data_IF_624417365444
#
_entry.id   IF_624417365444
#
_cell.length_a   1.000
_cell.length_b   1.000
_cell.length_c   1.000
_cell.angle_alpha   90.00
_cell.angle_beta   90.00
_cell.angle_gamma   90.00
#
_symmetry.space_group_name_H-M   'P 1'
#
loop_
_entity.id
_entity.type
_entity.pdbx_description
1 polymer ?
#
# COMPACT_ATOMS: atom_id res chain seq x y z
N UNK A 1 -11.78 -42.96 41.91
CA UNK A 1 -12.63 -43.47 40.68
C UNK A 1 -12.05 -42.60 39.52
N UNK A 2 -11.18 -42.97 38.98
CA UNK A 2 -10.12 -42.26 37.72
C UNK A 2 -11.10 -43.05 36.45
N UNK A 3 -10.87 -42.05 35.30
CA UNK A 3 -10.94 -42.41 34.23
C UNK A 3 -9.90 -41.05 33.22
N UNK A 4 -9.66 -42.16 32.49
CA UNK A 4 -7.90 -42.16 31.75
C UNK A 4 -8.68 -42.15 30.44
N UNK A 5 -8.63 -40.82 29.69
CA UNK A 5 -8.86 -40.76 28.27
C UNK A 5 -7.67 -40.51 27.39
N UNK A 6 -7.10 -41.70 27.15
CA UNK A 6 -6.11 -41.26 25.61
C UNK A 6 -6.55 -41.75 24.32
N UNK A 7 -6.17 -40.45 24.04
CA UNK A 7 -6.41 -40.12 22.32
C UNK A 7 -5.39 -40.89 21.81
N UNK A 8 -5.43 -41.02 21.05
CA UNK A 8 -4.98 -42.07 19.43
C UNK A 8 -5.13 -41.11 18.88
N UNK A 9 -3.69 -40.41 18.14
CA UNK A 9 -3.66 -39.42 17.17
C UNK A 9 -3.10 -40.84 15.99
N UNK A 10 -4.25 -40.93 15.12
CA UNK A 10 -3.85 -41.17 13.68
C UNK A 10 -3.13 -39.96 12.61
N UNK A 11 -1.90 -40.92 12.04
CA UNK A 11 -1.57 -39.75 11.53
C UNK A 11 -1.51 -40.27 9.70
N UNK A 12 -2.27 -39.51 8.84
CA UNK A 12 -2.40 -39.59 7.88
C UNK A 12 -1.45 -39.87 6.88
N UNK A 13 -1.56 -40.67 5.87
CA UNK A 13 -0.53 -41.67 4.92
C UNK A 13 -0.08 -40.63 3.33
N UNK A 14 -1.16 -39.46 3.80
CA UNK A 14 -0.90 -39.00 2.55
C UNK A 14 0.71 -37.78 2.22
N UNK A 15 1.05 -37.39 3.44
CA UNK A 15 2.31 -36.69 3.64
C UNK A 15 3.83 -37.09 3.17
N UNK A 16 3.99 -38.59 3.09
CA UNK A 16 5.27 -39.14 2.17
C UNK A 16 5.16 -39.59 1.00
N UNK A 17 4.35 -38.84 0.04
CA UNK A 17 4.86 -39.11 -1.30
C UNK A 17 4.91 -37.70 -2.05
N UNK A 18 4.61 -36.60 -1.48
CA UNK A 18 5.07 -35.68 -2.13
C UNK A 18 6.58 -34.80 -2.19
N UNK A 19 7.12 -35.69 -0.60
CA UNK A 19 8.96 -35.63 -0.64
C UNK A 19 9.40 -36.03 -1.37
N UNK A 20 8.90 -36.84 -1.40
CA UNK A 20 10.22 -37.94 -2.75
C UNK A 20 9.89 -37.27 -4.23
N UNK A 21 8.90 -36.68 -4.55
CA UNK A 21 9.41 -35.99 -5.71
C UNK A 21 9.78 -34.63 -5.92
N UNK A 22 10.09 -34.02 -4.96
CA UNK A 22 11.04 -32.68 -4.92
C UNK A 22 12.36 -33.22 -5.15
N UNK A 23 12.75 -34.55 -4.24
CA UNK A 23 14.10 -34.81 -4.26
C UNK A 23 14.78 -35.65 -5.84
N UNK A 24 13.64 -35.79 -6.65
CA UNK A 24 14.28 -35.92 -8.28
C UNK A 24 14.23 -35.62 -9.03
N UNK A 25 13.78 -33.86 -9.09
CA UNK A 25 14.53 -32.91 -9.87
C UNK A 25 15.53 -32.22 -9.53
N UNK A 26 16.03 -32.36 -8.94
CA UNK A 26 17.67 -31.54 -8.11
C UNK A 26 18.80 -32.25 -8.56
N UNK A 27 18.92 -33.36 -9.08
CA UNK A 27 19.71 -34.45 -9.30
C UNK A 27 19.90 -34.55 -10.61
N UNK A 28 19.82 -34.00 -11.50
CA UNK A 28 20.12 -33.98 -12.91
C UNK A 28 21.51 -33.57 -13.47
N UNK A 29 22.38 -34.41 -14.04
CA UNK A 29 23.81 -34.40 -14.30
C UNK A 29 24.17 -33.28 -15.19
N UNK A 30 22.78 -32.63 -16.10
CA UNK A 30 23.47 -31.67 -17.35
C UNK A 30 23.71 -30.83 -17.15
N UNK A 31 23.55 -29.64 -16.14
CA UNK A 31 23.85 -28.52 -15.73
C UNK A 31 24.34 -28.17 -14.76
N UNK A 32 25.48 -28.61 -14.59
CA UNK A 32 27.15 -28.48 -13.73
C UNK A 32 27.56 -27.97 -14.73
N UNK A 33 27.82 -27.45 -15.52
CA UNK A 33 29.03 -26.95 -16.29
C UNK A 33 28.84 -25.19 -16.81
N UNK A 34 27.93 -24.46 -16.56
CA UNK A 34 27.77 -23.04 -16.87
C UNK A 34 27.65 -22.37 -15.88
N UNK A 35 27.95 -22.68 -14.74
CA UNK A 35 27.97 -21.90 -13.10
C UNK A 35 29.72 -21.28 -12.96
N UNK A 36 30.56 -21.97 -14.00
CA UNK A 36 32.04 -21.63 -13.96
C UNK A 36 32.89 -20.58 -14.63
N UNK A 37 32.44 -20.14 -15.99
CA UNK A 37 32.66 -19.10 -16.41
C UNK A 37 32.54 -17.68 -16.08
N UNK A 38 31.27 -17.41 -15.35
CA UNK A 38 30.75 -16.21 -15.26
C UNK A 38 30.97 -15.39 -14.39
N UNK A 39 31.74 -16.36 -13.10
CA UNK A 39 32.20 -15.90 -11.65
C UNK A 39 33.61 -15.19 -11.47
N UNK A 40 34.02 -15.39 -13.19
CA UNK A 40 35.83 -14.61 -13.03
C UNK A 40 35.72 -13.50 -13.85
N UNK A 41 34.49 -12.85 -14.52
CA UNK A 41 34.40 -11.75 -15.17
C UNK A 41 34.06 -10.61 -14.30
N UNK A 42 33.54 -10.76 -13.27
CA UNK A 42 32.74 -9.80 -12.08
C UNK A 42 34.47 -9.65 -11.08
N UNK A 43 34.98 -10.33 -10.78
CA UNK A 43 35.95 -10.41 -9.81
C UNK A 43 37.09 -9.31 -10.53
N UNK A 44 37.46 -8.71 -11.26
CA UNK A 44 38.44 -8.00 -11.70
C UNK A 44 37.89 -6.22 -12.14
N UNK A 45 36.55 -6.08 -11.39
CA UNK A 45 36.20 -4.69 -11.83
C UNK A 45 36.02 -4.22 -10.42
N UNK A 46 36.09 -5.03 -9.02
CA UNK A 46 36.32 -4.12 -7.53
C UNK A 46 37.97 -3.88 -7.19
N UNK A 47 39.09 -3.80 -8.09
CA UNK A 47 39.96 -3.40 -7.66
C UNK A 47 40.89 -2.46 -7.90
N UNK A 48 39.75 -0.99 -8.16
CA UNK A 48 40.52 0.07 -8.55
C UNK A 48 39.21 1.39 -8.15
N UNK A 49 39.08 1.45 -7.09
CA UNK A 49 39.61 2.63 -6.35
C UNK A 49 39.46 2.97 -4.73
N UNK A 50 41.42 2.37 -4.47
CA UNK A 50 42.17 3.15 -3.32
C UNK A 50 42.94 3.76 -3.74
N UNK A 51 43.02 4.82 -2.87
CA UNK A 51 43.72 6.13 -2.78
C UNK A 51 43.28 7.20 -3.80
N UNK A 52 42.95 8.40 -2.60
CA UNK A 52 42.94 9.90 -3.14
C UNK A 52 41.98 10.45 -2.15
N UNK A 53 41.64 11.19 -0.75
CA UNK A 53 42.60 11.77 -0.38
C UNK A 53 42.55 11.63 1.13
N UNK A 54 43.78 11.74 1.45
CA UNK A 54 43.77 11.88 3.77
C UNK A 54 44.67 12.71 3.39
N UNK A 55 43.74 14.03 3.27
CA UNK A 55 44.42 15.21 3.66
C UNK A 55 43.87 15.81 5.63
N UNK A 56 44.93 15.88 5.73
CA UNK A 56 44.54 15.87 7.70
C UNK A 56 44.55 17.86 7.70
N UNK A 57 43.71 18.54 7.58
CA UNK A 57 43.44 19.72 7.87
C UNK A 57 43.18 19.77 9.30
N UNK A 58 43.73 19.77 10.47
CA UNK A 58 43.62 19.86 12.17
C UNK A 58 43.03 21.43 11.88
N UNK A 59 41.44 21.02 12.30
CA UNK A 59 40.84 22.64 12.09
C UNK A 59 40.93 22.54 13.47
N UNK A 60 41.22 24.21 13.68
CA UNK A 60 41.30 24.79 14.94
C UNK A 60 39.98 25.19 15.40
N UNK A 61 39.08 25.29 16.70
CA UNK A 61 38.10 25.50 17.15
C UNK A 61 37.54 26.46 16.74
N UNK A 62 36.37 26.95 16.14
CA UNK A 62 36.18 28.33 15.75
C UNK A 62 34.96 28.42 16.77
N UNK A 63 35.70 28.99 17.18
CA UNK A 63 34.61 30.29 18.59
C UNK A 63 33.56 30.99 18.09
N UNK A 64 32.22 29.59 18.04
CA UNK A 64 30.99 30.64 17.44
C UNK A 64 30.56 31.32 18.65
N UNK A 65 30.25 31.97 18.03
CA UNK A 65 29.27 33.38 19.21
C UNK A 65 28.74 32.75 19.58
N UNK A 66 27.69 33.32 20.84
CA UNK A 66 26.61 32.68 21.06
C UNK A 66 25.36 33.56 20.41
N UNK A 67 25.44 32.32 19.09
CA UNK A 67 23.88 31.95 18.15
C UNK A 67 22.54 33.52 19.41
N UNK A 68 22.16 34.73 18.33
CA UNK A 68 21.40 35.22 18.25
C UNK A 68 20.12 33.81 18.33
N UNK A 69 19.41 34.13 19.47
CA UNK A 69 18.26 33.23 19.26
C UNK A 69 17.21 33.27 18.19
N UNK A 70 17.19 32.65 16.77
CA UNK A 70 16.26 33.10 15.69
C UNK A 70 14.71 33.08 15.55
N UNK A 71 14.15 34.09 15.70
CA UNK A 71 13.05 34.15 16.46
C UNK A 71 12.16 32.68 16.03
N UNK A 72 11.24 32.49 16.67
CA UNK A 72 10.29 31.27 16.20
C UNK A 72 9.79 31.38 15.02
N UNK A 73 9.44 30.76 13.84
CA UNK A 73 9.06 30.60 12.31
C UNK A 73 7.58 31.05 13.00
N UNK A 74 7.00 32.07 12.50
CA UNK A 74 6.16 32.90 12.26
C UNK A 74 4.93 31.24 12.12
N UNK A 75 3.38 31.52 12.68
CA UNK A 75 2.85 30.42 12.73
C UNK A 75 2.45 30.45 11.16
N UNK A 76 2.83 28.92 10.97
CA UNK A 76 2.34 28.74 9.19
C UNK A 76 0.51 28.87 9.37
N UNK A 77 0.23 29.94 7.87
CA UNK A 77 -0.87 30.22 7.56
C UNK A 77 -1.28 28.75 7.83
N UNK A 78 -2.82 28.61 7.91
CA UNK A 78 -3.67 27.64 8.19
C UNK A 78 -3.72 27.15 6.61
N UNK A 79 -3.91 25.99 6.21
CA UNK A 79 -4.13 26.09 5.02
C UNK A 79 -5.58 26.11 4.52
N UNK A 80 -6.14 26.68 3.40
CA UNK A 80 -7.28 27.14 2.98
C UNK A 80 -8.47 26.28 3.47
N UNK A 81 -9.54 26.15 4.18
CA UNK A 81 -10.03 25.10 4.02
C UNK A 81 -10.80 24.51 2.93
N UNK A 82 -11.27 23.15 2.78
CA UNK A 82 -11.13 22.32 1.49
C UNK A 82 -12.66 23.28 0.97
N UNK A 83 -12.64 23.16 -0.31
CA UNK A 83 -13.95 23.34 -1.21
C UNK A 83 -15.08 22.45 -1.15
N UNK A 84 -16.58 22.93 -0.70
CA UNK A 84 -17.54 22.38 0.10
C UNK A 84 -18.03 21.57 -1.11
N UNK A 85 -18.14 19.96 -1.31
CA UNK A 85 -18.63 18.72 -1.98
C UNK A 85 -19.37 19.28 -2.85
N UNK A 86 -19.32 19.08 -4.31
CA UNK A 86 -19.89 19.23 -5.18
C UNK A 86 -21.54 19.05 -5.21
N UNK A 87 -22.35 19.77 -5.83
CA UNK A 87 -23.72 19.17 -5.63
C UNK A 87 -24.12 17.88 -6.34
N UNK A 88 -25.28 16.96 -5.49
CA UNK A 88 -25.45 15.90 -6.67
C UNK A 88 -25.32 15.59 -8.15
N UNK A 89 -25.75 16.68 -8.80
CA UNK A 89 -25.68 16.87 -10.22
C UNK A 89 -24.99 16.44 -11.11
N UNK A 90 -23.57 17.39 -9.95
CA UNK A 90 -22.28 17.58 -10.32
C UNK A 90 -21.15 16.83 -9.92
N UNK A 91 -21.45 16.20 -9.00
CA UNK A 91 -20.45 15.55 -8.23
C UNK A 91 -19.62 14.39 -9.34
N UNK A 92 -20.02 13.96 -10.45
CA UNK A 92 -19.67 13.05 -11.16
C UNK A 92 -18.74 13.78 -12.49
N UNK A 93 -18.89 14.95 -12.52
CA UNK A 93 -18.07 15.53 -13.42
C UNK A 93 -17.07 16.27 -12.83
N UNK A 94 -16.95 16.73 -11.65
CA UNK A 94 -16.37 17.18 -10.66
C UNK A 94 -14.97 15.78 -10.43
N UNK A 95 -15.63 14.86 -9.87
CA UNK A 95 -14.41 13.77 -9.73
C UNK A 95 -13.78 13.99 -10.75
N UNK A 96 -14.37 13.83 -12.28
CA UNK A 96 -13.37 13.59 -13.70
C UNK A 96 -12.80 14.69 -13.41
N UNK A 97 -13.06 16.16 -13.53
CA UNK A 97 -12.19 17.34 -13.60
C UNK A 97 -11.42 17.67 -12.57
N UNK A 98 -11.46 17.59 -11.63
CA UNK A 98 -10.97 17.58 -10.26
C UNK A 98 -9.43 16.03 -10.55
N UNK A 99 -9.56 15.18 -10.62
CA UNK A 99 -8.82 14.03 -10.42
C UNK A 99 -8.82 13.22 -11.74
N UNK A 100 -8.93 13.38 -13.01
CA UNK A 100 -9.16 12.69 -13.58
C UNK A 100 -9.79 11.39 -13.82
N UNK A 101 -10.73 11.16 -12.94
CA UNK A 101 -11.24 9.71 -12.70
C UNK A 101 -12.46 9.76 -13.07
N UNK A 102 -12.80 8.90 -14.23
CA UNK A 102 -14.45 8.69 -14.86
C UNK A 102 -14.74 7.50 -14.24
N UNK A 103 -15.80 8.12 -13.52
CA UNK A 103 -16.56 7.18 -12.69
C UNK A 103 -18.04 6.64 -13.62
N UNK A 104 -18.47 5.70 -13.64
CA UNK A 104 -20.00 4.89 -13.87
C UNK A 104 -20.76 3.80 -12.79
N UNK A 105 -21.90 4.25 -12.73
CA UNK A 105 -22.41 3.60 -11.98
C UNK A 105 -23.34 2.39 -13.04
N UNK A 106 -22.76 1.32 -13.15
CA UNK A 106 -23.26 0.29 -13.81
C UNK A 106 -24.96 -0.43 -12.59
N UNK A 107 -25.73 0.06 -12.68
CA UNK A 107 -26.91 -0.51 -12.69
C UNK A 107 -27.88 -1.87 -13.03
N UNK A 108 -27.96 -2.80 -12.91
CA UNK A 108 -28.78 -3.72 -13.14
C UNK A 108 -30.38 -3.27 -12.65
N UNK A 109 -30.61 -2.33 -12.45
CA UNK A 109 -32.40 -2.08 -11.85
C UNK A 109 -32.05 -0.27 -11.20
N UNK A 110 -31.90 0.74 -12.38
CA UNK A 110 -32.29 1.87 -12.80
C UNK A 110 -32.41 2.84 -11.12
N UNK A 111 -32.07 2.67 -10.01
CA UNK A 111 -31.70 3.37 -8.65
C UNK A 111 -30.69 3.45 -7.71
N UNK A 112 -29.30 3.69 -8.30
CA UNK A 112 -28.76 4.23 -7.46
C UNK A 112 -28.02 5.43 -8.05
N UNK A 113 -29.20 6.33 -6.90
CA UNK A 113 -29.46 7.85 -7.19
C UNK A 113 -28.79 8.15 -5.58
N UNK A 114 -27.27 7.46 -5.01
CA UNK A 114 -26.38 8.02 -4.23
C UNK A 114 -25.44 8.66 -3.79
N UNK A 115 -25.81 9.82 -4.39
CA UNK A 115 -25.70 11.31 -4.00
C UNK A 115 -24.22 10.89 -2.92
N UNK A 116 -24.28 10.20 -1.85
CA UNK A 116 -23.94 10.32 -0.24
C UNK A 116 -22.25 9.48 -0.93
N UNK A 117 -22.65 8.63 -1.86
CA UNK A 117 -21.57 7.42 -1.74
C UNK A 117 -20.40 7.73 -2.65
N UNK A 118 -20.93 9.10 -3.94
CA UNK A 118 -19.84 9.97 -4.60
C UNK A 118 -19.66 10.95 -4.17
N UNK A 119 -20.00 11.71 -3.49
CA UNK A 119 -19.83 12.78 -1.92
C UNK A 119 -18.19 12.33 -1.24
N UNK A 120 -18.74 11.28 -1.01
CA UNK A 120 -18.12 10.74 -0.26
C UNK A 120 -16.71 9.69 -0.88
N UNK A 121 -16.49 9.03 -1.81
CA UNK A 121 -15.73 9.34 -3.15
C UNK A 121 -15.17 10.72 -3.55
N UNK A 122 -15.64 11.68 -3.58
CA UNK A 122 -15.15 13.58 -3.88
C UNK A 122 -14.39 13.29 -2.77
N UNK A 123 -14.84 13.59 -1.23
CA UNK A 123 -14.04 14.04 -0.30
C UNK A 123 -12.83 13.08 -0.47
N UNK A 124 -12.98 11.32 -0.51
CA UNK A 124 -11.70 11.00 -0.26
C UNK A 124 -10.54 11.17 -1.44
N UNK A 125 -11.18 11.69 -2.63
CA UNK A 125 -9.79 11.98 -3.80
C UNK A 125 -9.24 13.60 -3.07
N UNK A 126 -10.16 14.81 -2.69
CA UNK A 126 -10.06 15.65 -2.63
C UNK A 126 -8.95 16.03 -1.27
N UNK A 127 -9.26 14.74 -0.18
CA UNK A 127 -8.33 14.80 0.69
C UNK A 127 -7.06 14.51 0.36
N UNK A 128 -7.28 13.15 -0.38
CA UNK A 128 -5.56 12.73 -0.72
C UNK A 128 -5.06 13.41 -1.62
N UNK A 129 -5.60 14.00 -2.71
CA UNK A 129 -4.71 15.14 -3.60
C UNK A 129 -4.85 16.93 -2.88
N UNK A 130 -4.72 16.97 -1.50
CA UNK A 130 -4.10 17.68 -0.55
C UNK A 130 -2.33 16.79 -1.17
N UNK A 131 -1.95 16.42 -1.48
CA UNK A 131 -0.95 15.92 -1.52
C UNK A 131 -0.18 15.86 -2.88
N UNK A 132 0.70 16.86 -3.48
CA UNK A 132 1.04 17.40 -4.62
C UNK A 132 1.43 16.04 -5.42
N UNK A 133 2.19 15.29 -4.86
CA UNK A 133 2.61 13.81 -5.30
C UNK A 133 1.71 12.88 -5.65
N UNK A 134 0.71 12.42 -4.80
CA UNK A 134 -0.39 11.81 -4.88
C UNK A 134 -1.14 12.51 -6.03
N UNK A 135 -1.34 13.53 -6.33
CA UNK A 135 -2.52 14.39 -7.36
C UNK A 135 -1.61 14.38 -8.50
N UNK A 136 -0.77 14.33 -8.95
CA UNK A 136 0.61 14.24 -10.01
C UNK A 136 0.20 12.96 -10.38
N UNK A 137 0.64 12.11 -9.47
CA UNK A 137 0.14 10.59 -9.92
C UNK A 137 -1.14 10.28 -10.38
N UNK A 138 -2.13 10.29 -9.82
CA UNK A 138 -3.68 10.20 -10.23
C UNK A 138 -3.73 10.88 -11.48
N UNK A 139 -3.52 12.35 -11.53
CA UNK A 139 -3.45 12.90 -12.84
C UNK A 139 -2.83 12.61 -14.24
N UNK A 140 -1.71 11.62 -13.58
CA UNK A 140 -1.25 11.29 -14.95
C UNK A 140 -1.43 9.71 -15.20
N UNK A 141 -2.69 9.10 -14.81
CA UNK A 141 -3.36 8.09 -15.10
C UNK A 141 -4.97 8.46 -15.47
N UNK A 142 -5.21 7.63 -16.53
CA UNK A 142 -6.71 7.78 -17.22
C UNK A 142 -6.64 6.68 -16.20
N UNK A 143 -7.98 7.13 -15.09
CA UNK A 143 -8.48 5.53 -14.30
C UNK A 143 -10.27 5.43 -14.84
N UNK A 144 -10.52 4.80 -15.31
CA UNK A 144 -11.91 4.75 -14.98
C UNK A 144 -12.86 3.54 -13.93
N UNK A 145 -13.71 3.97 -13.08
CA UNK A 145 -14.04 3.51 -11.94
C UNK A 145 -15.36 2.97 -12.07
N UNK A 146 -15.76 1.94 -12.10
CA UNK A 146 -16.99 1.33 -12.47
C UNK A 146 -17.55 0.61 -11.13
N UNK A 147 -18.62 1.05 -10.45
CA UNK A 147 -19.51 0.69 -9.15
C UNK A 147 -20.60 -0.14 -9.78
N UNK A 148 -20.31 -1.05 -8.77
CA UNK A 148 -21.60 -2.43 -9.02
C UNK A 148 -22.59 -2.35 -7.62
N UNK A 149 -23.87 -2.18 -7.72
CA UNK A 149 -24.46 -1.65 -6.42
C UNK A 149 -26.08 -3.25 -6.26
N UNK A 150 -25.68 -4.16 -7.40
CA UNK A 150 -26.74 -5.32 -6.44
C UNK A 150 -25.72 -6.70 -7.05
N UNK A 151 -24.44 -6.56 -7.00
CA UNK A 151 -23.06 -7.84 -6.83
C UNK A 151 -21.65 -7.46 -5.52
N UNK A 152 -21.82 -8.48 -5.05
CA UNK A 152 -20.73 -8.72 -4.31
C UNK A 152 -20.55 -7.89 -3.16
N UNK A 153 -19.48 -8.08 -2.09
CA UNK A 153 -18.58 -7.40 -1.42
C UNK A 153 -17.31 -7.18 -1.85
N UNK A 154 -16.60 -6.77 -2.93
CA UNK A 154 -15.74 -6.55 -3.00
C UNK A 154 -15.09 -5.63 -4.28
N UNK A 155 -13.58 -5.49 -4.34
CA UNK A 155 -13.27 -4.21 -5.32
C UNK A 155 -12.32 -4.87 -6.11
N UNK A 156 -11.84 -4.11 -7.49
CA UNK A 156 -10.61 -5.01 -8.02
C UNK A 156 -10.06 -4.00 -8.87
N UNK A 157 -8.69 -4.14 -9.04
CA UNK A 157 -7.66 -2.55 -10.77
C UNK A 157 -7.58 -3.77 -11.47
N UNK A 158 -8.06 -3.30 -12.78
CA UNK A 158 -7.05 -3.91 -13.61
C UNK A 158 -7.44 -2.73 -14.82
N UNK A 159 -6.17 -2.43 -15.27
CA UNK A 159 -5.52 -1.36 -16.38
C UNK A 159 -6.66 -1.06 -17.68
N UNK A 160 -7.62 0.10 -17.70
CA UNK A 160 -7.87 1.64 -17.00
C UNK A 160 -8.91 1.25 -15.95
N UNK A 161 -9.08 0.18 -15.63
CA UNK A 161 -10.54 0.31 -14.47
C UNK A 161 -10.76 -0.27 -12.94
N UNK A 162 -10.99 0.23 -12.39
CA UNK A 162 -11.39 -0.15 -10.98
C UNK A 162 -13.06 -0.25 -10.69
N UNK A 163 -12.95 -1.47 -10.30
CA UNK A 163 -14.40 -1.83 -10.45
C UNK A 163 -15.05 -2.24 -8.90
N UNK A 164 -16.08 -1.47 -8.43
CA UNK A 164 -16.32 -1.80 -6.98
C UNK A 164 -17.59 -2.36 -6.90
N UNK A 165 -17.78 -3.40 -6.16
CA UNK A 165 -19.02 -4.11 -5.69
C UNK A 165 -19.56 -3.86 -4.15
N UNK A 166 -20.76 -3.62 -4.06
CA UNK A 166 -21.09 -2.58 -2.96
C UNK A 166 -22.10 -3.55 -2.22
N UNK A 167 -22.81 -4.79 -2.97
CA UNK A 167 -24.16 -5.36 -2.56
C UNK A 167 -23.75 -5.69 -0.85
N UNK A 168 -24.22 -5.37 0.08
CA UNK A 168 -24.07 -5.86 1.54
C UNK A 168 -22.91 -5.89 2.28
N UNK A 169 -21.95 -5.15 1.74
CA UNK A 169 -21.31 -4.17 2.61
C UNK A 169 -21.50 -4.11 4.08
N UNK A 170 -20.65 -4.76 5.32
CA UNK A 170 -21.45 -3.83 6.33
C UNK A 170 -20.43 -3.20 7.01
N UNK A 171 -19.08 -3.56 6.37
CA UNK A 171 -17.99 -3.37 7.37
C UNK A 171 -16.59 -2.86 6.62
N UNK A 172 -17.38 -2.62 5.44
CA UNK A 172 -16.04 -1.73 4.33
C UNK A 172 -17.10 -0.55 3.68
N UNK A 173 -16.21 0.21 3.70
CA UNK A 173 -17.22 1.49 3.00
C UNK A 173 -16.93 1.80 1.34
N UNK A 174 -17.30 2.60 0.53
CA UNK A 174 -16.85 2.57 -0.79
C UNK A 174 -15.68 3.28 -0.86
N UNK A 175 -15.45 4.78 0.34
CA UNK A 175 -14.39 4.98 0.63
C UNK A 175 -13.04 4.54 0.55
N UNK A 176 -13.44 3.20 1.59
CA UNK A 176 -12.13 2.93 1.67
C UNK A 176 -11.75 1.73 0.12
N UNK A 177 -12.98 1.15 -0.42
CA UNK A 177 -12.68 0.51 -1.43
C UNK A 177 -11.89 1.07 -2.59
N UNK A 178 -12.99 2.43 -2.80
CA UNK A 178 -11.91 3.43 -3.80
C UNK A 178 -10.43 3.49 -3.34
N UNK A 179 -10.09 4.32 -2.22
CA UNK A 179 -8.65 4.57 -1.98
C UNK A 179 -7.79 3.33 -2.32
N UNK A 180 -8.59 2.18 -1.78
CA UNK A 180 -7.63 0.75 -1.77
C UNK A 180 -7.28 0.26 -3.18
N UNK A 181 -8.49 0.38 -4.50
CA UNK A 181 -7.88 0.01 -5.55
C UNK A 181 -7.19 1.47 -6.46
N UNK A 182 -7.42 2.63 -5.69
CA UNK A 182 -6.52 3.54 -6.69
C UNK A 182 -5.30 3.56 -6.07
N UNK A 183 -4.75 2.73 -4.57
CA UNK A 183 -3.19 2.57 -4.28
C UNK A 183 -3.11 1.50 -5.13
N UNK A 184 -3.22 0.43 -5.30
CA UNK A 184 -3.47 -0.43 -6.49
C UNK A 184 -2.83 0.18 -7.87
N UNK A 185 -3.73 0.79 -8.13
CA UNK A 185 -3.29 1.92 -9.28
C UNK A 185 -1.84 2.45 -9.58
N UNK A 186 -1.73 2.98 -8.86
CA UNK A 186 -0.76 3.83 -8.68
C UNK A 186 0.66 3.64 -8.22
N UNK A 187 0.06 2.15 -7.35
CA UNK A 187 1.51 1.49 -6.76
C UNK A 187 2.05 1.00 -8.37
N UNK A 188 1.86 1.18 -9.55
CA UNK A 188 2.54 0.64 -10.84
C UNK A 188 3.43 1.65 -11.28
N UNK A 189 3.37 2.66 -10.94
CA UNK A 189 4.17 3.67 -11.32
C UNK A 189 5.58 3.81 -10.01
N UNK A 190 5.04 3.31 -8.74
CA UNK A 190 5.84 3.40 -7.82
C UNK A 190 7.04 2.03 -7.27
N UNK A 191 7.05 1.46 -8.95
CA UNK A 191 7.48 -0.35 -8.70
C UNK A 191 8.87 -0.63 -8.09
N UNK A 192 10.08 0.34 -8.40
CA UNK A 192 11.21 0.34 -8.03
C UNK A 192 10.90 0.80 -6.19
N UNK A 193 10.10 1.83 -5.76
CA UNK A 193 10.08 2.31 -4.31
C UNK A 193 9.46 1.20 -3.74
N UNK A 194 8.54 0.01 -3.77
CA UNK A 194 8.41 -1.02 -3.02
C UNK A 194 8.76 -2.20 -3.52
N UNK A 195 9.87 -2.69 -3.33
CA UNK A 195 10.23 -3.80 -3.18
C UNK A 195 9.94 -5.15 -2.69
N UNK A 196 10.00 -6.13 -3.00
CA UNK A 196 9.88 -7.37 -2.01
C UNK A 196 10.68 -6.81 -0.85
N UNK A 197 12.23 -6.58 -0.87
CA UNK A 197 13.06 -6.30 0.25
C UNK A 197 11.97 -5.23 0.83
N UNK A 198 11.26 -4.44 0.78
CA UNK A 198 10.66 -3.10 1.72
C UNK A 198 9.84 -3.80 1.80
N UNK A 199 8.80 -4.56 1.69
CA UNK A 199 7.57 -5.70 2.36
C UNK A 199 8.23 -6.19 3.52
N UNK A 200 8.67 -7.20 3.01
CA UNK A 200 9.90 -7.64 4.55
C UNK A 200 10.55 -7.47 5.24
N UNK A 201 10.61 -6.01 5.21
CA UNK A 201 11.53 -4.75 6.03
C UNK A 201 10.31 -4.49 6.98
N UNK A 202 9.22 -4.06 6.25
CA UNK A 202 8.13 -3.14 7.29
C UNK A 202 7.44 -4.53 7.85
N UNK A 203 7.39 -5.99 7.54
CA UNK A 203 6.80 -6.90 8.13
C UNK A 203 7.47 -7.08 9.58
N UNK A 204 8.97 -6.91 9.33
CA UNK A 204 9.73 -7.08 10.66
C UNK A 204 9.48 -5.94 11.48
N UNK A 205 9.38 -4.69 11.26
CA UNK A 205 9.34 -3.44 12.13
C UNK A 205 7.82 -3.20 12.49
N UNK A 206 6.81 -3.65 11.61
CA UNK A 206 5.10 -3.32 12.32
C UNK A 206 4.31 -4.76 11.99
N UNK A 207 5.04 -5.91 12.88
CA UNK A 207 4.49 -7.54 12.94
C UNK A 207 3.67 -7.10 13.27
N UNK A 208 3.08 -6.78 14.46
CA UNK A 208 1.18 -6.63 14.90
C UNK A 208 0.52 -6.27 13.67
N UNK A 209 0.84 -5.46 12.25
CA UNK A 209 -0.19 -4.89 11.26
C UNK A 209 -0.57 -5.73 10.78
N UNK A 210 0.29 -6.71 10.45
CA UNK A 210 0.51 -8.06 9.51
C UNK A 210 -0.85 -8.58 10.45
N UNK A 211 -0.27 -9.63 11.09
CA UNK A 211 -0.61 -10.58 12.56
C UNK A 211 -2.10 -10.48 12.94
N UNK A 212 -2.28 -8.86 12.81
CA UNK A 212 -3.92 -8.46 13.44
C UNK A 212 -4.54 -8.09 11.91
N UNK A 213 -4.19 -8.85 10.89
CA UNK A 213 -4.86 -7.91 9.69
C UNK A 213 -5.49 -6.70 8.79
N UNK A 214 -4.70 -6.09 9.53
CA UNK A 214 -4.73 -4.49 9.31
C UNK A 214 -3.86 -4.29 7.94
N UNK A 215 -2.91 -5.63 7.59
CA UNK A 215 -2.10 -5.28 6.38
C UNK A 215 -1.71 -6.41 5.82
N UNK A 216 -2.21 -6.64 4.85
CA UNK A 216 -2.46 -7.86 4.08
C UNK A 216 -0.80 -8.63 3.99
N UNK A 217 -0.35 -9.80 4.20
CA UNK A 217 0.73 -10.31 4.07
C UNK A 217 0.60 -11.35 2.86
N UNK A 218 0.00 -11.58 2.80
CA UNK A 218 -0.18 -13.00 1.85
C UNK A 218 -1.18 -12.55 0.81
N UNK A 219 -1.62 -14.15 -0.51
CA UNK A 219 -2.32 -14.14 -1.46
C UNK A 219 -3.62 -14.61 -1.44
N UNK A 220 -4.42 -13.70 -1.80
CA UNK A 220 -5.91 -14.97 -2.05
C UNK A 220 -5.49 -14.75 -4.12
N UNK A 221 -5.25 -16.11 -3.91
CA UNK A 221 -5.05 -16.53 -4.92
C UNK A 221 -4.13 -16.24 -6.83
N UNK A 222 -4.30 -15.03 -7.14
CA UNK A 222 -3.49 -14.56 -8.23
C UNK A 222 -2.77 -13.45 -8.19
N UNK A 223 -2.95 -12.35 -6.81
CA UNK A 223 -2.04 -10.81 -7.35
C UNK A 223 -0.45 -11.09 -6.22
N UNK A 224 0.47 -10.39 -6.54
CA UNK A 224 1.53 -10.10 -5.95
C UNK A 224 1.47 -9.68 -4.35
N UNK A 225 2.28 -9.84 -3.65
CA UNK A 225 1.51 -9.68 -2.18
C UNK A 225 1.91 -8.36 -1.93
N UNK A 226 2.96 -7.58 -2.19
CA UNK A 226 3.26 -6.15 -2.25
C UNK A 226 1.85 -5.38 -2.89
N UNK A 227 1.16 -5.36 -3.79
CA UNK A 227 0.26 -4.55 -4.15
C UNK A 227 -0.80 -4.44 -3.18
N UNK A 228 -1.05 -5.51 -2.46
CA UNK A 228 -2.54 -5.27 -1.43
C UNK A 228 -1.54 -4.58 -0.18
N UNK A 229 -0.73 -4.83 0.09
CA UNK A 229 -0.08 -3.83 1.65
C UNK A 229 0.07 -2.84 1.22
N UNK A 230 0.57 -2.73 -0.01
CA UNK A 230 0.82 -0.96 -0.64
C UNK A 230 -0.43 -0.23 -0.33
N UNK A 231 -1.73 -1.34 -1.01
CA UNK A 231 -3.25 -0.24 -1.45
C UNK A 231 -3.83 -0.60 -0.08
N UNK A 232 -4.02 -1.24 1.07
CA UNK A 232 -4.08 -0.50 2.32
C UNK A 232 -3.33 0.35 2.82
N UNK A 233 -1.95 0.57 2.84
CA UNK A 233 -1.41 1.60 3.88
C UNK A 233 -2.29 2.81 2.90
N UNK A 234 -1.72 3.15 1.99
CA UNK A 234 -2.34 4.01 0.56
C UNK A 234 -4.20 4.23 1.13
N UNK A 235 -4.93 3.52 1.42
CA UNK A 235 -6.25 3.68 1.94
C UNK A 235 -6.08 4.08 3.49
N UNK A 236 -5.59 3.22 4.65
CA UNK A 236 -5.36 3.82 5.99
C UNK A 236 -4.72 4.69 6.36
N UNK A 237 -3.79 5.66 5.21
CA UNK A 237 -3.00 7.23 5.41
C UNK A 237 -4.16 8.11 5.20
N UNK A 238 -5.09 8.30 3.90
CA UNK A 238 -5.85 9.40 4.22
C UNK A 238 -6.87 9.16 5.12
N UNK A 239 -7.70 7.98 5.31
CA UNK A 239 -8.22 7.41 6.36
C UNK A 239 -8.25 7.81 7.76
N UNK A 240 -6.62 7.96 8.68
CA UNK A 240 -6.25 8.08 9.84
C UNK A 240 -6.53 6.67 10.43
N UNK A 241 -6.93 5.52 9.69
CA UNK A 241 -7.45 4.10 10.61
C UNK A 241 -8.57 4.00 11.14
N UNK A 242 -10.25 3.95 10.33
CA UNK A 242 -11.23 4.18 10.87
C UNK A 242 -11.94 2.87 10.07
N UNK A 243 -11.69 1.91 9.43
CA UNK A 243 -12.08 1.25 9.09
C UNK A 243 -11.64 -0.62 9.04
N UNK A 244 -12.39 -1.32 9.06
CA UNK A 244 -12.05 -2.41 8.89
C UNK A 244 -11.92 -3.17 7.62
N UNK A 245 -10.65 -3.78 7.71
CA UNK A 245 -9.87 -3.94 6.41
C UNK A 245 -10.44 -5.20 5.78
N UNK A 246 -10.16 -5.51 4.68
CA UNK A 246 -11.13 -5.96 4.06
C UNK A 246 -11.12 -8.07 4.44
N UNK A 247 -11.64 -8.59 5.61
CA UNK A 247 -11.63 -9.76 5.73
C UNK A 247 -11.97 -10.02 7.14
N UNK A 248 -11.40 -11.05 8.29
CA UNK A 248 -11.83 -11.51 9.23
C UNK A 248 -10.57 -10.24 10.27
N UNK A 249 -9.73 -9.47 10.01
CA UNK A 249 -9.30 -8.31 10.35
C UNK A 249 -9.83 -7.72 11.55
N UNK A 250 -9.32 -7.29 12.61
CA UNK A 250 -9.78 -5.96 13.70
C UNK A 250 -9.91 -4.88 12.79
N UNK A 251 -11.30 -3.82 12.98
CA UNK A 251 -10.81 -2.72 12.66
C UNK A 251 -9.43 -2.20 13.36
N UNK A 252 -8.81 -1.24 12.55
CA UNK A 252 -7.49 0.08 13.14
C UNK A 252 -8.23 1.33 13.36
N UNK A 253 -7.73 1.37 14.97
CA UNK A 253 -8.53 2.67 15.21
C UNK A 253 -7.64 3.63 15.47
N UNK A 254 -6.16 3.95 15.02
CA UNK A 254 -5.22 4.97 14.51
C UNK A 254 -4.20 3.98 13.26
N UNK A 255 -4.29 4.68 12.26
CA UNK A 255 -2.75 4.08 11.37
C UNK A 255 -1.32 4.46 11.59
N UNK A 256 -1.02 5.93 12.18
CA UNK A 256 -0.45 6.34 12.16
C UNK A 256 0.48 5.33 13.97
N UNK A 257 -0.25 5.42 15.10
CA UNK A 257 0.01 5.17 16.25
C UNK A 257 0.24 3.68 16.47
N UNK A 258 -0.61 2.87 15.27
CA UNK A 258 -0.63 1.40 15.60
C UNK A 258 0.40 0.67 14.28
N UNK A 259 0.50 1.40 13.50
CA UNK A 259 1.67 1.28 12.40
C UNK A 259 2.56 1.72 12.08
N UNK A 260 3.31 2.31 12.64
CA UNK A 260 4.01 4.07 12.42
C UNK A 260 5.38 3.74 11.45
N UNK A 261 5.62 2.76 11.00
CA UNK A 261 6.97 2.44 10.14
C UNK A 261 5.85 2.28 8.90
N UNK A 262 4.84 1.28 8.73
CA UNK A 262 4.12 1.65 7.29
C UNK A 262 3.40 2.52 7.35
N UNK A 263 3.12 3.64 8.14
CA UNK A 263 2.65 4.99 7.84
C UNK A 263 3.44 5.93 7.28
N UNK A 264 4.47 5.92 7.66
CA UNK A 264 5.98 6.65 7.72
C UNK A 264 6.12 6.68 6.30
N UNK A 265 6.45 4.78 5.75
CA UNK A 265 6.70 4.60 4.43
C UNK A 265 5.65 5.25 3.06
N UNK A 266 4.48 4.80 3.75
CA UNK A 266 3.73 4.97 2.64
C UNK A 266 3.44 6.78 2.10
N UNK A 267 3.46 7.35 3.65
CA UNK A 267 3.42 8.95 3.69
C UNK A 267 4.78 9.43 3.10
N UNK A 268 5.77 8.94 3.15
CA UNK A 268 7.16 9.46 1.98
C UNK A 268 6.57 8.74 0.95
N UNK A 269 6.53 7.87 0.38
CA UNK A 269 6.08 6.93 -0.98
C UNK A 269 5.38 7.33 -2.29
N UNK A 270 4.13 7.54 -1.61
CA UNK A 270 2.86 8.21 -2.23
C UNK A 270 2.34 9.43 -1.83
N UNK A 271 2.74 9.81 -0.34
CA UNK A 271 2.14 11.31 -0.37
C UNK A 271 3.14 12.38 -0.45
N UNK A 272 4.43 11.64 -0.71
CA UNK A 272 5.73 12.98 -0.99
C UNK A 272 5.96 13.81 0.79
N UNK A 273 5.86 13.12 1.64
CA UNK A 273 5.83 13.20 3.26
C UNK A 273 4.40 14.28 3.98
N UNK A 274 3.26 14.70 3.01
CA UNK A 274 2.10 15.41 3.28
C UNK A 274 1.50 14.38 4.24
N UNK A 275 1.25 15.28 5.78
CA UNK A 275 0.34 15.13 6.74
C UNK A 275 -0.84 15.12 6.56
N UNK A 276 -1.94 14.25 6.74
CA UNK A 276 -3.51 14.64 6.69
C UNK A 276 -3.78 15.27 8.13
N UNK A 277 -4.16 16.62 8.01
CA UNK A 277 -4.97 16.78 9.13
C UNK A 277 -6.33 16.46 9.36
#
# INVERSE_FOLDING_TARGET
MADDQRQKTRVSPSGIRTAIKIARWAFSPGKMVFASVFGIMISTFIFVTVFAATEGGVIAPVDIPPGEEQPPPPPGEEPPPPPPPPLCGTVWDSIKNDFSVSVFVEKTNNRYDNCSDLQEIYEAYQKASQSDRYRSLLNGTSTTMRIYTDEGCSAYTHSPFIDIYIKGCRDITITYLTLHETGHRLSRFMQPEFSRNKLDELIEKDPTCYDQGYLKSYFRRKGSKHGESFAEMAALYVMGGRERVAGEGRPISDFKSECDDSYNYIGGALYGGYEFR
#
